data_IF_950655013585
#
_entry.id   IF_950655013585
#
_cell.length_a   1.000
_cell.length_b   1.000
_cell.length_c   1.000
_cell.angle_alpha   90.00
_cell.angle_beta   90.00
_cell.angle_gamma   90.00
#
_symmetry.space_group_name_H-M   'P 1'
#
loop_
_entity.id
_entity.type
_entity.pdbx_description
1 polymer ?
#
# COMPACT_ATOMS: atom_id res chain seq x y z
N UNK A 1 56.37 24.34 -63.96
CA UNK A 1 55.26 24.99 -64.84
C UNK A 1 53.85 24.67 -64.08
N UNK A 2 53.19 25.73 -63.45
CA UNK A 2 52.24 25.19 -62.18
C UNK A 2 50.82 25.68 -62.95
N UNK A 3 49.95 24.93 -63.28
CA UNK A 3 48.36 25.21 -63.76
C UNK A 3 47.80 25.61 -62.77
N UNK A 4 47.20 26.86 -63.28
CA UNK A 4 46.28 27.63 -61.85
C UNK A 4 45.13 26.89 -62.11
N UNK A 5 43.90 26.59 -60.66
CA UNK A 5 42.89 26.31 -60.79
C UNK A 5 42.07 27.19 -61.05
N UNK A 6 40.41 27.28 -61.80
CA UNK A 6 39.50 27.68 -61.52
C UNK A 6 38.73 27.79 -60.63
N UNK A 7 38.04 29.01 -60.51
CA UNK A 7 37.44 29.24 -59.48
C UNK A 7 35.46 28.68 -59.26
N UNK A 8 35.78 28.04 -58.23
CA UNK A 8 34.46 27.61 -57.66
C UNK A 8 33.26 28.89 -57.51
N UNK A 9 31.99 27.98 -58.77
CA UNK A 9 31.15 29.21 -58.26
C UNK A 9 30.13 28.42 -57.13
N UNK A 10 29.46 29.33 -56.23
CA UNK A 10 28.51 28.72 -55.31
C UNK A 10 27.23 28.18 -55.62
N UNK A 11 26.40 27.46 -55.46
CA UNK A 11 25.27 26.83 -55.69
C UNK A 11 24.37 27.69 -56.30
N UNK A 12 23.58 28.16 -56.61
CA UNK A 12 22.23 28.96 -57.00
C UNK A 12 21.35 28.16 -56.43
N UNK A 13 20.60 28.05 -55.22
CA UNK A 13 19.35 27.57 -54.87
C UNK A 13 18.28 28.17 -55.46
N UNK A 14 17.03 27.14 -56.28
CA UNK A 14 15.96 28.62 -56.55
C UNK A 14 14.94 28.87 -55.85
N UNK A 15 14.05 30.09 -55.78
CA UNK A 15 13.69 30.57 -55.01
C UNK A 15 12.58 29.19 -54.25
N UNK A 16 12.28 29.82 -53.38
CA UNK A 16 11.01 28.47 -52.91
C UNK A 16 9.89 29.27 -53.34
N UNK A 17 8.79 28.24 -53.58
CA UNK A 17 7.46 28.44 -53.85
C UNK A 17 6.79 29.04 -53.26
N UNK A 18 5.76 30.04 -53.66
CA UNK A 18 4.76 30.96 -52.85
C UNK A 18 3.91 29.75 -52.21
N UNK A 19 3.84 29.90 -50.57
CA UNK A 19 3.15 29.75 -49.67
C UNK A 19 1.02 29.78 -49.84
N UNK A 20 0.55 28.74 -50.40
CA UNK A 20 -1.14 28.33 -50.27
C UNK A 20 -1.64 29.48 -48.99
N UNK A 21 -2.66 30.17 -50.39
CA UNK A 21 -3.17 31.34 -49.77
C UNK A 21 -4.33 30.45 -48.22
N UNK A 22 -3.76 30.86 -46.89
CA UNK A 22 -4.57 29.90 -45.58
C UNK A 22 -6.07 30.80 -45.69
N UNK A 23 -6.69 29.70 -46.32
CA UNK A 23 -8.32 29.74 -46.72
C UNK A 23 -8.69 29.54 -44.72
N UNK A 24 -9.67 30.84 -44.62
CA UNK A 24 -10.51 30.66 -43.02
C UNK A 24 -11.35 30.07 -43.42
N UNK A 25 -11.36 28.61 -43.08
CA UNK A 25 -12.37 27.65 -43.18
C UNK A 25 -12.56 27.39 -41.03
N UNK A 26 -11.89 27.84 -40.42
CA UNK A 26 -11.98 28.04 -39.47
C UNK A 26 -13.31 28.16 -38.16
N UNK A 27 -14.15 28.87 -38.45
CA UNK A 27 -15.85 29.56 -38.09
C UNK A 27 -16.42 28.22 -37.65
N UNK A 28 -16.34 27.81 -39.10
CA UNK A 28 -17.37 27.15 -39.56
C UNK A 28 -17.60 25.63 -39.28
N UNK A 29 -16.50 24.54 -39.09
CA UNK A 29 -16.09 23.51 -38.40
C UNK A 29 -16.15 23.55 -36.94
N UNK A 30 -15.57 24.68 -36.02
CA UNK A 30 -15.98 24.87 -34.84
C UNK A 30 -16.82 24.62 -34.17
N UNK A 31 -18.03 25.71 -34.57
CA UNK A 31 -19.33 26.05 -34.15
C UNK A 31 -20.06 24.58 -34.39
N UNK A 32 -20.26 23.32 -34.76
CA UNK A 32 -20.54 22.99 -35.09
C UNK A 32 -20.24 21.52 -34.04
N UNK A 33 -18.77 21.38 -34.39
CA UNK A 33 -18.28 20.36 -33.11
C UNK A 33 -18.61 21.21 -31.56
N UNK A 34 -18.87 22.02 -31.50
CA UNK A 34 -18.69 22.92 -30.03
C UNK A 34 -20.05 22.69 -29.71
N UNK A 35 -21.37 22.41 -30.60
CA UNK A 35 -22.78 22.34 -30.44
C UNK A 35 -23.01 20.85 -30.06
N UNK A 36 -22.22 19.90 -30.91
CA UNK A 36 -22.38 18.71 -30.81
C UNK A 36 -22.11 18.17 -29.25
N UNK A 37 -20.76 18.47 -28.93
CA UNK A 37 -20.35 18.29 -27.50
C UNK A 37 -21.06 18.98 -25.99
N UNK A 38 -21.96 20.09 -26.46
CA UNK A 38 -22.77 21.16 -25.72
C UNK A 38 -24.19 19.76 -25.74
N UNK A 39 -24.62 19.34 -26.88
CA UNK A 39 -25.72 18.52 -26.77
C UNK A 39 -25.48 17.26 -26.29
N UNK A 40 -24.14 16.63 -26.77
CA UNK A 40 -23.95 15.38 -26.24
C UNK A 40 -23.89 15.50 -24.57
N UNK A 41 -23.25 16.52 -23.93
CA UNK A 41 -23.33 16.66 -22.25
C UNK A 41 -24.56 17.05 -21.93
N UNK A 42 -25.38 18.06 -22.59
CA UNK A 42 -26.98 17.72 -21.83
C UNK A 42 -27.61 16.73 -21.61
N UNK A 43 -27.82 15.81 -22.96
CA UNK A 43 -28.23 14.51 -23.28
C UNK A 43 -27.70 13.95 -22.07
N UNK A 44 -26.34 13.29 -21.63
CA UNK A 44 -26.37 12.49 -20.59
C UNK A 44 -26.68 13.35 -19.10
N UNK A 45 -26.35 14.55 -18.92
CA UNK A 45 -27.02 15.01 -17.64
C UNK A 45 -28.66 15.25 -17.30
N UNK A 46 -29.20 14.86 -18.52
CA UNK A 46 -31.04 15.14 -18.73
C UNK A 46 -31.22 13.32 -18.01
N UNK A 47 -30.58 11.90 -18.79
CA UNK A 47 -30.64 10.80 -18.36
C UNK A 47 -30.10 10.35 -17.25
N UNK A 48 -29.44 11.29 -16.68
CA UNK A 48 -28.88 11.00 -14.94
C UNK A 48 -29.74 11.88 -14.14
N UNK A 49 -30.54 12.55 -14.35
CA UNK A 49 -31.14 13.81 -13.53
C UNK A 49 -32.52 13.21 -13.33
N UNK A 50 -33.11 12.03 -13.76
CA UNK A 50 -34.74 11.77 -14.18
C UNK A 50 -34.89 10.27 -13.53
N UNK A 51 -34.11 10.34 -11.97
CA UNK A 51 -34.40 8.93 -11.04
C UNK A 51 -34.84 9.93 -9.85
N UNK A 52 -35.11 10.76 -9.48
CA UNK A 52 -35.49 11.14 -8.31
C UNK A 52 -37.13 11.83 -8.46
N UNK A 53 -37.86 10.32 -7.95
CA UNK A 53 -39.47 10.62 -7.53
C UNK A 53 -39.96 10.10 -8.40
N UNK A 54 -40.78 8.38 -8.04
CA UNK A 54 -41.65 8.37 -7.78
C UNK A 54 -42.23 7.34 -6.97
N UNK A 55 -42.76 7.69 -5.83
CA UNK A 55 -43.06 6.91 -4.42
C UNK A 55 -43.81 5.28 -4.84
N UNK A 56 -43.20 4.40 -4.44
CA UNK A 56 -43.55 3.08 -4.53
C UNK A 56 -42.50 2.24 -3.36
N UNK A 57 -43.57 1.99 -2.73
CA UNK A 57 -42.51 1.43 -1.77
C UNK A 57 -41.48 0.78 -1.92
N UNK A 58 -39.88 0.09 -1.29
CA UNK A 58 -39.00 -0.42 -1.93
C UNK A 58 -39.16 -1.67 -0.85
N UNK A 59 -39.62 -2.61 -1.49
CA UNK A 59 -39.26 -4.00 -0.82
C UNK A 59 -37.73 -4.22 -0.92
N UNK A 60 -37.21 -4.29 0.58
CA UNK A 60 -35.83 -4.88 0.35
C UNK A 60 -35.42 -5.90 -0.32
N UNK A 61 -34.55 -4.97 -1.15
CA UNK A 61 -33.53 -6.01 -2.00
C UNK A 61 -32.20 -5.52 -1.71
N UNK A 62 -31.46 -6.83 -1.50
CA UNK A 62 -30.15 -6.71 -0.61
C UNK A 62 -29.43 -5.73 -1.09
N UNK A 63 -28.53 -5.12 0.37
CA UNK A 63 -27.50 -4.25 0.55
C UNK A 63 -26.28 -4.65 -0.26
N UNK A 64 -26.00 -4.21 -1.61
CA UNK A 64 -25.09 -4.53 -1.93
C UNK A 64 -24.05 -2.91 -1.64
N UNK A 65 -22.55 -3.48 -1.66
CA UNK A 65 -21.48 -3.07 -1.04
C UNK A 65 -21.48 -1.59 -1.72
N UNK A 66 -21.88 -0.16 -1.30
CA UNK A 66 -21.23 1.15 -2.11
C UNK A 66 -20.33 1.44 -1.98
N UNK A 67 -19.47 1.10 -1.29
CA UNK A 67 -18.05 1.59 -1.55
C UNK A 67 -17.49 0.62 -2.67
N UNK A 68 -16.10 1.71 -2.83
CA UNK A 68 -15.20 1.09 -4.05
C UNK A 68 -14.09 0.13 -3.22
N UNK A 69 -14.44 -0.71 -2.26
CA UNK A 69 -13.34 -1.67 -1.45
C UNK A 69 -14.44 -2.95 -0.98
N UNK A 70 -15.13 -3.82 -2.10
CA UNK A 70 -15.69 -4.84 -1.54
C UNK A 70 -15.09 -6.28 -2.33
N UNK A 71 -15.43 -7.33 -1.46
CA UNK A 71 -15.08 -8.50 -2.02
C UNK A 71 -16.55 -9.00 -2.01
N UNK A 72 -16.63 -9.69 -3.57
CA UNK A 72 -17.47 -10.10 -3.90
C UNK A 72 -19.08 -8.83 -3.91
N UNK A 73 -19.85 -9.11 -2.55
CA UNK A 73 -21.14 -7.91 -2.65
C UNK A 73 -20.64 -7.28 -0.74
N UNK A 74 -19.71 -8.06 -0.08
CA UNK A 74 -19.68 -7.62 1.13
C UNK A 74 -18.40 -6.39 0.77
N UNK A 75 -18.29 -5.24 2.38
CA UNK A 75 -17.57 -4.86 2.33
C UNK A 75 -15.98 -4.93 2.41
N UNK A 76 -15.01 -4.58 2.28
CA UNK A 76 -13.47 -4.98 2.80
C UNK A 76 -13.39 -4.74 4.33
N UNK A 77 -12.56 -5.87 4.86
CA UNK A 77 -12.27 -5.50 6.47
C UNK A 77 -10.66 -5.67 6.77
N UNK A 78 -10.37 -4.51 7.06
CA UNK A 78 -8.91 -4.48 7.16
C UNK A 78 -8.55 -4.88 8.71
N UNK A 79 -7.24 -5.63 8.66
CA UNK A 79 -6.97 -6.58 10.27
C UNK A 79 -6.73 -5.03 11.09
N UNK A 80 -5.46 -4.22 10.88
CA UNK A 80 -5.12 -3.36 11.51
C UNK A 80 -5.97 -2.46 11.91
N UNK A 81 -7.40 -2.30 11.06
CA UNK A 81 -8.44 -0.97 11.69
C UNK A 81 -9.09 -2.02 12.58
N UNK A 82 -9.40 -2.89 12.35
CA UNK A 82 -10.24 -4.14 12.87
C UNK A 82 -9.61 -4.27 14.61
N UNK A 83 -8.37 -3.94 14.62
CA UNK A 83 -7.28 -4.76 15.88
C UNK A 83 -7.25 -3.41 16.33
N UNK A 84 -6.96 -2.33 16.36
CA UNK A 84 -6.64 -0.80 16.73
C UNK A 84 -5.29 -1.21 17.37
N UNK A 85 -4.31 -1.30 17.49
CA UNK A 85 -3.28 -1.85 17.97
C UNK A 85 -3.10 -1.21 19.10
N UNK A 86 -2.63 0.24 19.42
CA UNK A 86 -2.93 1.00 20.22
C UNK A 86 -3.73 0.80 21.47
N UNK A 87 -4.95 0.64 20.64
CA UNK A 87 -6.52 -0.25 22.06
C UNK A 87 -6.21 -1.31 21.91
N UNK A 88 -5.86 -2.16 21.37
CA UNK A 88 -5.67 -3.93 21.90
C UNK A 88 -4.83 -4.00 22.46
N UNK A 89 -3.75 -2.82 22.64
CA UNK A 89 -2.13 -2.78 23.52
C UNK A 89 -2.73 -2.71 25.14
N UNK A 90 -3.44 -1.51 25.20
CA UNK A 90 -4.17 -1.23 26.44
C UNK A 90 -4.75 -2.05 27.50
N UNK A 91 -5.01 -3.43 27.07
CA UNK A 91 -6.18 -4.17 27.38
C UNK A 91 -5.17 -4.78 28.21
N UNK A 92 -3.75 -4.92 28.13
CA UNK A 92 -2.82 -6.07 28.78
C UNK A 92 -2.69 -5.17 30.23
N UNK A 93 -2.12 -5.54 31.43
CA UNK A 93 -1.87 -4.49 32.35
C UNK A 93 -0.52 -4.33 32.67
N UNK A 94 0.20 -3.78 33.11
CA UNK A 94 1.68 -3.85 33.41
C UNK A 94 2.78 -3.09 32.31
N UNK A 95 2.15 -2.60 30.73
CA UNK A 95 2.69 -2.03 29.78
C UNK A 95 2.44 -0.99 29.17
N UNK A 96 3.87 0.19 29.88
CA UNK A 96 3.81 1.42 29.18
C UNK A 96 3.59 1.31 28.10
N UNK A 97 2.67 2.64 27.03
CA UNK A 97 2.56 2.24 25.27
C UNK A 97 3.48 2.14 25.12
N UNK A 98 3.95 0.96 24.57
CA UNK A 98 5.31 0.75 24.01
C UNK A 98 5.42 1.27 22.82
N UNK A 99 6.94 1.56 22.21
CA UNK A 99 7.05 2.03 21.32
C UNK A 99 6.91 0.48 20.46
N UNK A 100 5.38 0.76 19.32
CA UNK A 100 4.58 -0.77 18.67
C UNK A 100 5.80 -1.07 17.03
N UNK A 101 6.34 -2.17 16.87
CA UNK A 101 6.34 -2.52 15.82
C UNK A 101 4.95 -2.93 15.24
N UNK A 102 4.54 -2.38 14.23
CA UNK A 102 3.24 -3.05 13.32
C UNK A 102 3.57 -3.25 11.86
N UNK A 103 3.27 -4.28 11.84
CA UNK A 103 3.28 -5.11 10.15
C UNK A 103 1.55 -5.32 9.81
N UNK A 104 1.43 -4.80 8.76
CA UNK A 104 0.28 -5.15 8.08
C UNK A 104 0.12 -5.87 6.80
N UNK A 105 -0.39 -6.74 6.37
CA UNK A 105 -0.68 -7.28 5.02
C UNK A 105 -1.97 -7.18 4.60
N UNK A 106 -2.05 -6.26 3.44
CA UNK A 106 -3.49 -5.96 2.86
C UNK A 106 -3.58 -6.51 1.56
N UNK A 107 -4.61 -6.44 0.61
CA UNK A 107 -4.67 -6.26 -0.77
C UNK A 107 -5.01 -4.44 -1.42
N UNK A 108 -4.42 -4.01 -2.22
CA UNK A 108 -4.39 -2.95 -2.88
C UNK A 108 -3.84 -2.61 -4.22
N UNK A 109 -4.93 -2.09 -5.19
CA UNK A 109 -6.18 -2.16 -4.31
C UNK A 109 -6.93 -3.22 -4.72
N UNK A 110 -7.96 -3.39 -3.92
CA UNK A 110 -8.92 -4.14 -4.08
C UNK A 110 -9.07 -4.73 -5.32
N UNK A 111 -8.93 -5.91 -6.51
CA UNK A 111 -9.43 -6.10 -7.76
C UNK A 111 -11.05 -5.70 -7.77
N UNK A 112 -11.60 -5.53 -8.67
CA UNK A 112 -12.94 -5.76 -9.01
C UNK A 112 -13.88 -6.97 -8.65
N UNK A 113 -12.90 -8.20 -8.80
CA UNK A 113 -13.39 -9.38 -8.20
C UNK A 113 -12.25 -10.17 -7.49
N UNK A 114 -12.76 -10.78 -6.49
CA UNK A 114 -12.01 -11.76 -5.83
C UNK A 114 -12.97 -12.45 -4.99
N UNK A 115 -12.70 -14.04 -5.33
CA UNK A 115 -13.58 -14.69 -4.16
C UNK A 115 -12.92 -14.90 -3.02
N UNK A 116 -11.78 -14.70 -2.59
CA UNK A 116 -10.94 -14.48 -1.23
C UNK A 116 -10.16 -13.33 -1.06
N UNK A 117 -10.02 -12.54 -0.07
CA UNK A 117 -9.05 -11.69 0.31
C UNK A 117 -8.53 -12.20 1.55
N UNK A 118 -7.49 -11.79 1.99
CA UNK A 118 -6.96 -12.12 3.14
C UNK A 118 -6.22 -10.80 4.05
N UNK A 119 -6.09 -10.40 4.87
CA UNK A 119 -5.39 -9.55 5.47
C UNK A 119 -4.87 -9.73 7.29
N UNK A 120 -4.31 -9.32 7.32
CA UNK A 120 -3.32 -9.29 8.59
C UNK A 120 -3.05 -8.34 9.20
N UNK A 121 -2.57 -8.15 10.72
CA UNK A 121 -1.95 -7.07 11.59
C UNK A 121 -1.59 -7.62 12.38
N UNK A 122 0.07 -7.85 12.87
CA UNK A 122 1.29 -8.16 13.83
C UNK A 122 0.92 -6.88 14.34
N UNK A 123 1.14 -7.02 15.77
CA UNK A 123 1.65 -5.47 16.77
C UNK A 123 2.85 -6.46 17.31
N UNK A 124 4.11 -6.48 18.06
CA UNK A 124 4.97 -6.05 19.10
C UNK A 124 5.59 -5.34 19.24
N UNK A 125 5.91 -5.31 20.46
CA UNK A 125 6.32 -4.22 21.62
C UNK A 125 7.74 -4.43 20.85
N UNK A 126 8.55 -3.19 21.28
CA UNK A 126 9.99 -3.09 20.47
C UNK A 126 10.68 -3.34 22.16
N UNK A 127 10.18 -3.05 23.56
CA UNK A 127 10.94 -3.42 24.53
C UNK A 127 10.90 -4.74 24.75
N UNK A 128 11.83 -5.08 25.26
CA UNK A 128 11.92 -7.01 25.89
C UNK A 128 11.41 -7.40 26.87
N UNK A 129 10.58 -6.31 27.94
CA UNK A 129 9.90 -6.58 28.85
C UNK A 129 8.73 -6.92 29.50
N UNK A 130 7.86 -6.99 27.55
CA UNK A 130 6.41 -7.33 27.76
C UNK A 130 6.01 -9.01 28.03
N UNK A 131 5.03 -8.81 28.90
CA UNK A 131 4.48 -10.34 28.72
C UNK A 131 3.92 -11.28 27.61
N UNK A 132 3.47 -9.95 27.14
CA UNK A 132 3.00 -10.46 25.50
C UNK A 132 3.66 -10.09 24.29
N UNK A 133 4.67 -10.92 23.48
CA UNK A 133 5.15 -10.50 22.46
C UNK A 133 5.16 -10.36 21.62
N UNK A 134 3.89 -10.65 20.95
CA UNK A 134 3.06 -10.21 19.82
C UNK A 134 1.73 -10.42 20.27
N UNK A 135 1.09 -9.73 19.24
CA UNK A 135 -0.14 -9.74 18.81
C UNK A 135 -0.56 -10.08 17.18
N UNK A 136 -1.43 -11.20 16.65
CA UNK A 136 -1.35 -11.23 15.52
C UNK A 136 -3.36 -11.16 15.04
N UNK A 137 -3.75 -10.15 14.19
CA UNK A 137 -5.23 -10.76 14.04
C UNK A 137 -5.19 -11.09 12.64
N UNK A 138 -5.78 -12.36 12.08
CA UNK A 138 -5.81 -12.50 10.54
C UNK A 138 -7.03 -12.39 10.22
N UNK A 139 -7.63 -11.87 9.15
CA UNK A 139 -8.52 -12.20 8.87
C UNK A 139 -8.96 -12.41 7.24
N UNK A 140 -10.05 -13.39 7.23
CA UNK A 140 -9.84 -14.35 6.15
C UNK A 140 -11.56 -13.75 5.41
N UNK A 141 -11.86 -13.00 4.53
CA UNK A 141 -12.90 -12.75 4.15
C UNK A 141 -13.20 -13.51 2.55
N UNK A 142 -14.14 -14.35 2.36
CA UNK A 142 -14.80 -15.03 1.24
C UNK A 142 -15.75 -14.10 0.97
N UNK A 143 -16.50 -14.70 -0.84
CA UNK A 143 -17.74 -14.31 -1.20
C UNK A 143 -18.61 -15.04 -1.21
N UNK A 144 -18.47 -16.40 -0.26
CA UNK A 144 -19.49 -17.13 0.15
C UNK A 144 -19.00 -17.24 1.65
N UNK A 145 -20.25 -17.47 2.50
CA UNK A 145 -20.49 -17.38 4.13
C UNK A 145 -19.33 -18.36 3.99
N UNK A 146 -18.52 -17.64 5.10
CA UNK A 146 -16.96 -18.02 5.66
C UNK A 146 -17.35 -19.77 6.86
N UNK A 147 -16.40 -20.69 6.81
CA UNK A 147 -16.85 -21.37 7.63
C UNK A 147 -15.12 -21.42 8.74
N UNK A 148 -15.87 -21.64 9.84
CA UNK A 148 -14.72 -21.67 11.25
C UNK A 148 -13.69 -22.75 10.45
N UNK A 149 -12.22 -22.28 10.77
CA UNK A 149 -11.28 -23.08 10.34
C UNK A 149 -11.11 -23.81 11.87
N UNK A 150 -10.91 -25.38 12.12
CA UNK A 150 -10.43 -25.95 13.22
C UNK A 150 -9.34 -25.51 13.51
N UNK A 151 -9.70 -24.98 14.68
CA UNK A 151 -8.27 -24.90 15.76
C UNK A 151 -7.55 -26.46 15.99
N UNK A 152 -6.77 -26.17 15.91
CA UNK A 152 -6.11 -27.68 16.62
C UNK A 152 -5.73 -28.24 17.89
N UNK A 153 -6.65 -29.12 18.64
CA UNK A 153 -7.17 -29.34 20.46
C UNK A 153 -8.25 -28.80 20.30
N UNK A 154 -8.25 -29.01 21.63
CA UNK A 154 -9.73 -28.95 22.53
C UNK A 154 -10.45 -27.73 22.81
N UNK A 155 -10.80 -26.89 22.30
CA UNK A 155 -11.04 -25.69 22.55
C UNK A 155 -12.29 -25.43 23.05
N UNK A 156 -11.82 -23.95 24.00
CA UNK A 156 -13.05 -23.35 25.37
C UNK A 156 -13.59 -22.46 24.89
N UNK A 157 -15.18 -22.34 24.49
CA UNK A 157 -15.71 -21.42 24.37
C UNK A 157 -16.03 -20.19 24.88
N UNK A 158 -15.59 -19.17 24.15
CA UNK A 158 -15.31 -17.96 24.51
C UNK A 158 -16.69 -17.51 24.86
N UNK A 159 -18.10 -17.86 24.54
CA UNK A 159 -19.49 -17.16 24.13
C UNK A 159 -19.89 -16.52 25.64
N UNK A 160 -19.60 -16.72 26.80
CA UNK A 160 -19.71 -16.40 27.67
C UNK A 160 -19.40 -15.20 28.06
N UNK A 161 -17.64 -14.87 27.97
CA UNK A 161 -17.22 -13.65 28.11
C UNK A 161 -17.22 -12.70 27.13
N UNK A 162 -17.25 -13.16 25.78
CA UNK A 162 -17.44 -12.56 24.36
C UNK A 162 -18.85 -11.89 24.00
N UNK A 163 -19.88 -12.81 24.24
CA UNK A 163 -21.13 -12.84 23.45
C UNK A 163 -21.16 -12.82 22.20
N UNK A 164 -19.59 -12.90 21.44
CA UNK A 164 -19.63 -13.47 19.93
C UNK A 164 -19.71 -14.95 19.61
N UNK A 165 -20.97 -14.96 19.26
CA UNK A 165 -21.13 -17.25 18.63
C UNK A 165 -20.24 -17.58 17.88
N UNK A 166 -19.87 -18.79 19.16
CA UNK A 166 -19.32 -19.51 17.99
C UNK A 166 -17.74 -19.30 18.42
N UNK A 167 -17.25 -17.90 18.88
CA UNK A 167 -16.01 -18.00 19.48
C UNK A 167 -15.64 -18.97 20.35
N UNK A 168 -14.10 -19.19 19.77
CA UNK A 168 -13.58 -20.60 20.70
C UNK A 168 -12.30 -19.87 20.71
N UNK A 169 -11.24 -20.10 21.97
CA UNK A 169 -9.91 -20.03 22.26
C UNK A 169 -9.35 -21.43 22.46
N UNK A 170 -7.97 -21.68 22.00
CA UNK A 170 -7.38 -22.60 21.84
C UNK A 170 -5.98 -22.44 22.72
N UNK A 171 -5.82 -22.60 24.12
CA UNK A 171 -4.15 -22.62 24.50
C UNK A 171 -3.51 -23.29 24.05
N UNK A 172 -2.12 -22.96 23.60
CA UNK A 172 -1.01 -23.76 23.71
C UNK A 172 0.36 -23.33 24.68
N UNK A 173 1.20 -23.76 24.65
CA UNK A 173 2.55 -23.40 25.56
C UNK A 173 2.98 -22.45 26.17
N UNK A 174 2.91 -21.09 24.47
CA UNK A 174 3.57 -19.71 24.89
C UNK A 174 2.15 -19.27 23.72
N UNK A 175 1.04 -19.46 23.07
CA UNK A 175 0.60 -18.88 22.42
C UNK A 175 -1.05 -19.58 22.94
N UNK A 176 -1.98 -17.82 22.86
CA UNK A 176 -3.08 -18.48 22.60
C UNK A 176 -4.06 -17.59 21.23
N UNK A 177 -4.62 -19.08 20.65
CA UNK A 177 -5.43 -18.57 19.28
C UNK A 177 -6.98 -18.40 19.64
N UNK A 178 -7.87 -17.66 19.10
CA UNK A 178 -9.15 -17.19 19.46
C UNK A 178 -9.37 -17.33 18.25
N UNK A 179 -10.67 -17.79 17.72
CA UNK A 179 -11.01 -18.69 16.32
C UNK A 179 -12.51 -18.51 16.18
N UNK A 180 -13.00 -17.64 15.36
CA UNK A 180 -14.70 -17.50 15.12
C UNK A 180 -15.18 -16.86 13.47
N UNK A 181 -16.17 -17.14 13.12
CA UNK A 181 -16.79 -16.23 11.92
C UNK A 181 -17.58 -14.59 12.26
N UNK A 182 -17.24 -13.77 11.51
CA UNK A 182 -18.42 -12.66 11.59
C UNK A 182 -18.66 -12.69 10.16
N UNK A 183 -20.18 -12.76 9.75
CA UNK A 183 -20.81 -13.11 8.47
C UNK A 183 -19.78 -14.01 7.64
N UNK A 184 -19.21 -13.16 6.31
CA UNK A 184 -18.57 -13.87 5.23
C UNK A 184 -16.61 -13.63 5.85
N UNK A 185 -16.89 -13.18 7.00
CA UNK A 185 -15.06 -12.89 7.90
C UNK A 185 -14.86 -14.77 8.41
N UNK A 186 -13.76 -15.04 8.08
CA UNK A 186 -12.98 -15.86 9.21
C UNK A 186 -11.81 -15.39 9.99
N UNK A 187 -11.79 -15.47 11.06
CA UNK A 187 -11.25 -14.36 12.21
C UNK A 187 -10.34 -15.33 12.91
N UNK A 188 -9.40 -14.98 12.85
CA UNK A 188 -7.95 -15.62 14.06
C UNK A 188 -7.09 -14.32 14.51
N UNK A 189 -7.11 -14.65 15.65
CA UNK A 189 -6.01 -13.60 16.94
C UNK A 189 -5.83 -14.43 17.10
N UNK A 190 -4.42 -14.48 17.23
CA UNK A 190 -3.08 -15.36 18.25
C UNK A 190 -2.24 -14.24 19.17
N UNK A 191 -2.21 -14.48 20.32
CA UNK A 191 -1.33 -14.23 21.14
C UNK A 191 -0.09 -14.48 21.46
N UNK A 192 1.02 -14.25 21.53
CA UNK A 192 2.16 -14.83 22.31
C UNK A 192 2.81 -14.60 22.86
N UNK A 193 3.27 -15.22 24.28
CA UNK A 193 3.62 -14.88 25.42
C UNK A 193 4.93 -15.41 25.63
N UNK A 194 6.07 -14.50 26.23
CA UNK A 194 7.47 -15.44 26.85
C UNK A 194 7.03 -16.27 27.49
N UNK A 195 7.99 -17.66 27.34
CA UNK A 195 7.76 -18.60 28.58
C UNK A 195 8.29 -18.24 29.69
N UNK A 196 6.82 -19.14 30.45
CA UNK A 196 7.07 -18.70 31.95
C UNK A 196 6.58 -17.29 32.26
N UNK A 197 5.58 -16.90 31.71
CA UNK A 197 4.91 -15.78 32.07
C UNK A 197 3.63 -15.95 32.03
N UNK A 198 2.78 -15.50 32.87
CA UNK A 198 1.22 -16.07 32.96
C UNK A 198 0.82 -15.59 31.35
N UNK A 199 -0.02 -16.74 31.25
CA UNK A 199 -1.13 -16.96 30.29
C UNK A 199 -1.70 -15.79 29.91
N UNK A 200 -2.67 -15.38 29.25
CA UNK A 200 -3.25 -15.17 28.39
C UNK A 200 -4.88 -14.83 29.20
N UNK A 201 -4.81 -14.16 30.52
CA UNK A 201 -6.65 -14.80 30.44
C UNK A 201 -7.54 -14.63 29.78
N UNK A 202 -8.41 -15.50 29.96
CA UNK A 202 -9.76 -16.09 28.31
C UNK A 202 -10.54 -14.57 28.55
N UNK A 203 -10.85 -13.85 29.86
CA UNK A 203 -11.93 -12.73 30.10
C UNK A 203 -11.09 -11.79 28.99
N UNK A 204 -9.38 -11.66 29.28
CA UNK A 204 -9.11 -10.29 28.32
C UNK A 204 -9.05 -10.56 27.15
N UNK A 205 -9.37 -11.44 26.71
CA UNK A 205 -9.36 -12.14 25.40
C UNK A 205 -10.58 -11.86 24.99
N UNK A 206 -11.55 -12.83 25.48
CA UNK A 206 -12.46 -12.17 25.12
C UNK A 206 -13.19 -10.90 24.83
N UNK A 207 -12.64 -9.89 25.63
CA UNK A 207 -12.65 -8.07 25.23
C UNK A 207 -12.00 -7.87 24.08
N UNK A 208 -11.34 -8.53 24.17
CA UNK A 208 -10.08 -8.07 22.42
C UNK A 208 -11.05 -8.79 21.55
N UNK A 209 -11.75 -9.98 21.25
CA UNK A 209 -12.51 -10.50 20.73
C UNK A 209 -13.63 -9.79 20.37
N UNK A 210 -14.67 -9.56 21.28
CA UNK A 210 -15.88 -8.26 21.03
C UNK A 210 -15.44 -6.94 20.77
N UNK A 211 -14.09 -6.50 20.65
CA UNK A 211 -13.73 -5.41 20.40
C UNK A 211 -13.96 -5.29 18.76
N UNK A 212 -12.97 -6.35 18.49
CA UNK A 212 -12.94 -6.79 16.94
C UNK A 212 -13.87 -6.97 16.03
N UNK A 213 -14.80 -8.00 17.13
CA UNK A 213 -15.92 -8.35 15.97
C UNK A 213 -16.92 -7.23 15.77
N UNK A 214 -17.09 -6.49 17.26
CA UNK A 214 -17.84 -4.37 17.13
C UNK A 214 -17.12 -3.81 15.95
N UNK A 215 -16.06 -4.12 15.62
CA UNK A 215 -15.05 -3.29 14.33
C UNK A 215 -15.44 -3.77 13.08
N UNK A 216 -15.58 -5.11 12.44
CA UNK A 216 -16.07 -6.38 11.23
C UNK A 216 -17.58 -5.60 11.14
N UNK A 217 -18.54 -5.08 11.73
CA UNK A 217 -20.17 -4.77 11.53
C UNK A 217 -20.01 -3.58 11.26
N UNK A 218 -19.18 -2.48 10.93
CA UNK A 218 -19.20 -1.60 9.90
C UNK A 218 -17.38 -1.13 9.73
N UNK A 219 -16.74 -1.89 8.77
CA UNK A 219 -15.59 -1.98 8.41
C UNK A 219 -15.56 -0.17 7.71
N UNK A 220 -14.67 0.30 8.12
CA UNK A 220 -14.27 1.47 7.11
C UNK A 220 -13.53 1.53 6.08
N UNK A 221 -13.22 0.44 5.53
CA UNK A 221 -12.76 0.49 4.01
C UNK A 221 -11.08 0.05 3.66
N UNK A 222 -10.54 1.25 3.16
CA UNK A 222 -9.64 0.82 3.51
C UNK A 222 -8.49 0.81 4.50
N UNK A 223 -7.12 0.70 4.52
CA UNK A 223 -6.33 0.64 5.61
C UNK A 223 -6.48 2.12 5.92
N UNK A 224 -6.47 2.77 7.28
CA UNK A 224 -6.67 4.10 7.64
C UNK A 224 -4.76 3.85 8.24
N UNK A 225 -4.17 5.11 7.98
CA UNK A 225 -2.59 5.04 8.49
C UNK A 225 -2.55 4.99 10.45
N UNK A 226 -1.92 3.84 10.35
CA UNK A 226 -1.81 3.51 12.09
C UNK A 226 -1.97 4.61 12.65
N UNK A 227 -2.68 4.32 13.97
CA UNK A 227 -1.99 5.46 14.92
C UNK A 227 -0.82 6.09 15.79
N UNK A 228 -0.38 6.71 15.49
CA UNK A 228 0.87 6.78 16.49
C UNK A 228 2.48 7.76 16.12
N UNK A 229 2.06 8.12 14.81
CA UNK A 229 3.00 9.33 14.15
C UNK A 229 2.70 10.46 14.28
N UNK A 230 2.30 10.75 15.42
CA UNK A 230 1.96 12.33 15.39
C UNK A 230 2.65 12.99 16.56
N UNK A 231 3.12 14.55 16.05
CA UNK A 231 4.06 15.53 17.13
C UNK A 231 3.29 16.42 17.27
N UNK A 232 2.20 15.99 18.69
CA UNK A 232 1.33 17.19 18.71
C UNK A 232 0.22 16.78 17.77
N UNK A 233 -0.99 17.87 17.21
CA UNK A 233 -2.31 17.46 16.71
C UNK A 233 -1.37 16.80 15.36
N UNK A 234 -0.46 17.15 14.76
CA UNK A 234 0.29 16.85 13.63
C UNK A 234 1.04 15.52 12.76
N UNK A 235 0.55 15.17 11.67
CA UNK A 235 1.26 13.73 11.44
C UNK A 235 2.49 14.24 11.15
N UNK A 236 3.84 13.44 10.94
CA UNK A 236 4.75 13.92 10.84
C UNK A 236 5.49 12.80 10.06
N UNK A 237 5.07 11.88 9.74
CA UNK A 237 5.47 10.31 8.60
C UNK A 237 4.66 10.65 7.71
N UNK A 238 5.25 9.89 6.70
CA UNK A 238 4.47 9.61 5.32
C UNK A 238 4.66 8.66 5.52
N UNK A 239 3.25 7.97 4.65
CA UNK A 239 3.23 6.53 4.97
C UNK A 239 3.63 5.60 3.51
N UNK A 240 4.79 4.66 3.79
CA UNK A 240 5.59 4.58 2.55
C UNK A 240 4.34 3.86 1.39
N UNK A 241 3.64 3.01 1.98
CA UNK A 241 2.45 2.19 0.67
C UNK A 241 1.70 3.31 -0.03
N UNK A 242 1.16 4.58 0.77
CA UNK A 242 0.62 5.77 -0.25
C UNK A 242 1.48 6.39 -1.01
N UNK A 243 2.87 6.54 -1.12
CA UNK A 243 3.81 7.17 -2.09
C UNK A 243 4.12 5.97 -2.58
N UNK A 244 4.44 4.62 -2.52
CA UNK A 244 4.73 3.36 -3.38
C UNK A 244 3.51 3.24 -3.98
N UNK A 245 2.91 3.34 -5.25
CA UNK A 245 1.50 2.90 -6.02
C UNK A 245 2.40 1.72 -6.90
N UNK A 246 1.41 0.50 -6.62
CA UNK A 246 1.38 -0.44 -7.45
C UNK A 246 1.78 -0.31 -9.12
N UNK A 247 0.66 1.07 -9.48
CA UNK A 247 1.39 1.38 -10.94
C UNK A 247 2.45 1.61 -11.02
N UNK A 248 3.09 2.23 -9.87
CA UNK A 248 4.96 2.75 -10.59
C UNK A 248 5.76 1.32 -10.40
N UNK A 249 5.24 0.62 -9.58
CA UNK A 249 5.71 -0.76 -9.72
C UNK A 249 5.88 -1.34 -11.10
N UNK A 250 4.90 -1.21 -11.25
CA UNK A 250 4.30 -2.19 -12.68
C UNK A 250 4.72 -1.69 -13.67
N UNK A 251 4.74 0.05 -13.98
CA UNK A 251 5.15 0.64 -15.50
C UNK A 251 7.15 0.62 -14.96
N UNK A 252 7.69 0.66 -13.43
CA UNK A 252 8.96 0.87 -13.87
C UNK A 252 9.47 -0.45 -14.01
N UNK A 253 8.93 -1.57 -13.90
CA UNK A 253 9.44 -3.23 -14.12
C UNK A 253 9.07 -3.82 -15.42
N UNK A 254 8.23 -3.32 -15.74
CA UNK A 254 6.91 -4.48 -16.77
C UNK A 254 6.53 -5.60 -16.68
N UNK A 255 6.79 -5.81 -15.17
CA UNK A 255 5.81 -6.90 -14.41
C UNK A 255 4.32 -6.65 -13.95
N UNK A 256 3.56 -7.37 -13.52
CA UNK A 256 2.23 -7.71 -13.41
C UNK A 256 2.52 -7.69 -11.78
N UNK A 257 1.83 -6.63 -11.39
CA UNK A 257 1.89 -6.21 -9.55
C UNK A 257 0.63 -7.19 -8.61
N UNK A 258 1.08 -7.96 -7.95
CA UNK A 258 0.01 -9.10 -7.04
C UNK A 258 -0.69 -7.95 -6.01
N UNK A 259 -2.13 -7.70 -6.42
CA UNK A 259 -2.72 -6.57 -5.94
C UNK A 259 -2.94 -7.17 -4.45
N UNK A 260 -2.97 -8.35 -4.14
CA UNK A 260 -3.40 -9.22 -2.95
C UNK A 260 -2.59 -9.67 -2.27
N UNK A 261 -1.32 -9.16 -2.04
CA UNK A 261 -0.81 -8.63 -1.21
C UNK A 261 0.20 -7.90 -1.21
N UNK A 262 0.12 -6.83 -0.60
CA UNK A 262 1.05 -5.64 0.11
C UNK A 262 1.46 -5.72 1.01
N UNK A 263 2.70 -5.68 1.75
CA UNK A 263 3.01 -5.82 2.72
C UNK A 263 3.63 -4.40 3.74
N UNK A 264 3.10 -3.71 4.62
CA UNK A 264 3.69 -2.41 5.39
C UNK A 264 3.66 -2.77 6.62
N UNK A 265 5.31 -1.87 7.12
CA UNK A 265 5.95 -1.77 8.48
C UNK A 265 5.65 -0.44 8.82
N UNK A 266 5.03 -0.28 10.02
CA UNK A 266 5.74 1.22 10.90
C UNK A 266 6.48 0.82 12.00
N UNK A 267 8.03 1.19 12.02
CA UNK A 267 9.02 0.60 13.42
C UNK A 267 9.43 2.17 13.29
N UNK A 268 10.33 1.66 14.57
CA UNK A 268 11.31 3.08 15.05
C UNK A 268 12.63 2.12 14.79
N UNK A 269 13.15 2.43 13.68
CA UNK A 269 14.18 2.23 12.88
C UNK A 269 15.54 2.53 14.02
N UNK A 270 16.40 1.93 13.96
CA UNK A 270 17.58 2.27 15.14
C UNK A 270 18.40 3.70 14.49
N UNK A 271 19.12 4.69 15.33
CA UNK A 271 19.35 6.45 14.74
C UNK A 271 18.23 7.14 13.94
N UNK A 272 17.20 6.67 14.37
CA UNK A 272 16.21 7.88 13.79
C UNK A 272 15.55 8.03 15.11
N UNK A 273 16.42 8.20 16.08
CA UNK A 273 15.95 9.02 17.54
C UNK A 273 14.05 9.52 17.48
N UNK A 274 13.24 8.30 18.12
CA UNK A 274 11.83 8.55 17.99
C UNK A 274 10.90 8.90 17.01
N UNK A 275 11.23 8.88 15.84
CA UNK A 275 10.73 8.83 14.60
C UNK A 275 9.87 7.63 13.77
N UNK A 276 9.25 7.44 13.81
CA UNK A 276 8.10 6.33 13.31
C UNK A 276 8.44 6.69 11.94
N UNK A 277 9.41 5.65 11.42
CA UNK A 277 9.49 5.04 9.98
C UNK A 277 8.38 4.30 9.33
N UNK A 278 8.13 4.22 8.31
CA UNK A 278 7.28 3.12 6.97
C UNK A 278 7.52 2.66 6.64
N UNK A 279 7.64 1.24 6.12
CA UNK A 279 8.47 0.52 4.98
C UNK A 279 7.18 -0.03 4.49
N UNK A 280 7.19 0.06 2.62
CA UNK A 280 6.35 -0.85 2.13
C UNK A 280 7.17 -1.97 1.43
N UNK A 281 6.53 -2.99 1.41
CA UNK A 281 6.44 -3.92 0.03
C UNK A 281 5.50 -4.32 -1.19
N UNK A 282 5.75 -4.06 -2.22
CA UNK A 282 5.02 -4.91 -2.99
C UNK A 282 5.78 -6.29 -3.97
N UNK A 283 5.21 -7.10 -4.14
CA UNK A 283 5.44 -8.07 -4.87
C UNK A 283 4.81 -8.47 -6.24
N UNK A 284 6.03 -9.26 -7.12
CA UNK A 284 5.07 -9.32 -8.61
C UNK A 284 4.16 -10.51 -8.11
N UNK A 285 3.37 -10.70 -9.32
CA UNK A 285 2.50 -11.33 -9.45
C UNK A 285 2.70 -13.05 -10.34
N UNK A 286 2.62 -13.95 -9.92
CA UNK A 286 2.74 -15.36 -10.79
C UNK A 286 1.38 -15.51 -12.02
N UNK A 287 2.11 -16.31 -12.63
CA UNK A 287 0.93 -16.56 -13.97
C UNK A 287 -0.29 -17.20 -13.57
N UNK A 288 0.43 -18.01 -12.86
CA UNK A 288 -1.05 -18.84 -11.49
C UNK A 288 -1.60 -18.03 -10.87
N UNK A 289 -1.98 -16.94 -10.72
CA UNK A 289 -2.28 -16.32 -9.75
C UNK A 289 -3.56 -15.76 -9.94
N UNK A 290 -4.22 -16.00 -11.35
CA UNK A 290 -5.37 -15.60 -11.87
C UNK A 290 -5.61 -13.93 -11.91
N UNK A 291 -4.64 -13.35 -11.65
CA UNK A 291 -4.57 -11.58 -11.83
C UNK A 291 -5.09 -11.47 -13.25
N UNK A 292 -5.54 -10.22 -14.06
CA UNK A 292 -5.77 -9.75 -15.22
C UNK A 292 -4.30 -9.54 -15.54
N UNK A 293 -3.43 -9.85 -16.66
CA UNK A 293 -2.34 -9.00 -17.51
C UNK A 293 -2.84 -7.74 -17.58
N UNK A 294 -2.25 -6.63 -17.69
CA UNK A 294 -2.07 -5.27 -17.76
C UNK A 294 -1.37 -5.54 -19.08
N UNK A 295 -2.24 -4.24 -19.84
CA UNK A 295 -1.28 -4.46 -21.44
C UNK A 295 0.03 -3.66 -21.45
N UNK A 296 1.42 -4.48 -21.89
CA UNK A 296 2.66 -4.06 -21.92
C UNK A 296 3.07 -4.57 -20.68
N UNK A 297 2.62 -5.83 -20.06
CA UNK A 297 3.01 -6.14 -18.54
C UNK A 297 3.75 -7.82 -19.01
N UNK A 298 4.42 -8.51 -17.71
CA UNK A 298 4.66 -9.74 -18.16
C UNK A 298 4.56 -10.09 -17.02
N UNK A 299 3.85 -11.49 -16.49
CA UNK A 299 4.33 -12.25 -15.01
C UNK A 299 5.72 -12.66 -14.80
N UNK A 300 6.54 -12.43 -13.95
CA UNK A 300 8.10 -12.92 -13.17
C UNK A 300 7.80 -14.61 -13.29
N UNK A 301 9.03 -15.25 -13.80
CA UNK A 301 8.42 -16.65 -12.86
C UNK A 301 9.99 -16.42 -12.06
N UNK A 302 9.57 -15.77 -10.98
CA UNK A 302 9.94 -15.45 -9.68
C UNK A 302 9.78 -14.47 -8.32
N UNK A 303 10.59 -13.77 -7.85
CA UNK A 303 9.78 -12.70 -6.90
C UNK A 303 11.06 -11.29 -7.04
N UNK A 304 10.25 -10.69 -7.20
CA UNK A 304 10.74 -9.10 -7.22
C UNK A 304 9.86 -8.74 -6.15
N UNK A 305 10.58 -7.95 -5.37
CA UNK A 305 10.26 -7.46 -3.85
C UNK A 305 10.61 -6.29 -4.27
N UNK A 306 10.48 -5.10 -4.27
CA UNK A 306 11.16 -3.70 -4.13
C UNK A 306 10.60 -3.48 -2.22
N UNK A 307 11.43 -2.97 -1.96
CA UNK A 307 10.96 -2.44 -0.50
C UNK A 307 11.63 -0.90 -0.89
N UNK A 308 9.85 -0.16 -0.14
CA UNK A 308 10.83 1.66 0.28
C UNK A 308 10.66 1.16 1.46
N UNK A 309 11.38 1.94 2.20
CA UNK A 309 11.09 2.87 3.46
C UNK A 309 11.38 4.33 3.48
N UNK A 310 10.47 4.87 4.28
CA UNK A 310 9.93 6.26 4.35
C UNK A 310 10.82 6.52 5.94
N UNK A 311 11.92 7.61 6.20
CA UNK A 311 12.31 7.87 7.69
C UNK A 311 12.23 9.51 7.29
N UNK A 312 11.36 9.64 8.11
CA UNK A 312 11.18 10.80 8.58
C UNK A 312 12.63 11.86 9.20
N UNK A 313 12.94 12.78 9.50
CA UNK A 313 13.87 13.57 10.32
C UNK A 313 13.11 14.88 10.52
N UNK A 314 14.07 15.78 11.79
CA UNK A 314 13.30 16.74 12.40
C UNK A 314 13.28 17.62 11.25
N UNK A 315 13.92 18.03 10.19
CA UNK A 315 14.39 18.60 9.46
C UNK A 315 14.72 18.72 7.93
N UNK A 316 15.02 19.86 6.80
CA UNK A 316 15.26 19.04 5.38
C UNK A 316 17.00 19.18 5.53
N UNK A 317 18.02 19.99 6.94
CA UNK A 317 18.90 19.76 6.65
C UNK A 317 19.73 18.66 7.18
N UNK A 318 18.79 17.62 8.59
CA UNK A 318 19.21 16.84 8.91
C UNK A 318 19.14 15.49 8.04
N UNK A 319 18.19 15.52 7.16
CA UNK A 319 17.87 14.89 6.09
C UNK A 319 19.06 14.61 4.73
N UNK A 320 19.41 15.75 4.72
CA UNK A 320 20.76 15.75 4.04
C UNK A 320 21.73 15.50 4.74
N UNK A 321 22.01 15.73 5.70
CA UNK A 321 23.07 15.18 6.15
C UNK A 321 23.36 13.79 6.25
N UNK A 322 22.25 13.37 6.82
CA UNK A 322 21.99 12.03 6.57
C UNK A 322 22.10 11.26 5.65
N UNK A 323 21.54 11.58 4.27
CA UNK A 323 22.23 10.81 2.97
C UNK A 323 23.27 11.17 2.71
N UNK A 324 24.33 12.24 3.24
CA UNK A 324 25.52 12.43 2.99
C UNK A 324 26.42 11.70 3.69
N UNK A 325 25.95 11.17 4.73
CA UNK A 325 26.21 9.59 6.10
C UNK A 325 25.94 8.93 4.75
N UNK A 326 25.38 8.38 4.53
CA UNK A 326 24.86 7.13 3.95
C UNK A 326 25.58 6.73 2.68
N UNK A 327 25.66 7.89 2.10
CA UNK A 327 26.62 7.88 0.69
C UNK A 327 27.39 6.83 1.16
N UNK A 328 28.43 8.09 2.37
CA UNK A 328 29.61 7.12 2.44
C UNK A 328 29.71 5.58 2.84
N UNK A 329 28.57 5.22 3.48
CA UNK A 329 28.28 3.77 4.29
C UNK A 329 28.03 2.73 3.05
N UNK A 330 27.05 3.62 2.07
CA UNK A 330 27.00 2.57 0.20
C UNK A 330 28.43 2.14 -0.19
N UNK A 331 29.37 2.96 -0.28
CA UNK A 331 30.59 2.27 -0.59
C UNK A 331 30.67 2.71 -2.23
N UNK A 332 30.94 3.15 -3.13
CA UNK A 332 31.27 3.91 -3.98
C UNK A 332 29.76 4.32 -4.81
N UNK A 333 28.66 4.58 -3.98
CA UNK A 333 27.79 5.64 -4.09
C UNK A 333 27.99 6.20 -5.15
N UNK A 334 27.04 6.78 -5.96
CA UNK A 334 26.58 7.49 -7.53
C UNK A 334 25.64 8.03 -7.03
N UNK A 335 25.98 9.33 -7.45
CA UNK A 335 24.58 10.41 -7.89
C UNK A 335 23.53 10.72 -8.68
N UNK A 336 22.54 10.38 -8.39
CA UNK A 336 21.30 10.31 -9.46
C UNK A 336 20.94 11.40 -9.95
N UNK A 337 20.43 12.19 -10.34
CA UNK A 337 20.22 13.13 -11.12
C UNK A 337 18.85 13.46 -10.84
N UNK A 338 18.25 14.31 -10.55
CA UNK A 338 16.51 14.33 -11.12
C UNK A 338 15.76 13.10 -10.28
N UNK A 339 15.95 13.30 -9.17
CA UNK A 339 15.39 12.74 -7.83
C UNK A 339 14.89 13.25 -6.77
N UNK A 340 14.27 13.70 -5.87
CA UNK A 340 13.92 14.26 -4.77
C UNK A 340 14.94 15.63 -4.75
N UNK A 341 15.31 16.04 -3.94
CA UNK A 341 16.56 17.12 -3.33
C UNK A 341 17.78 16.66 -3.34
N UNK A 342 18.24 15.39 -3.23
CA UNK A 342 19.29 15.13 -4.05
C UNK A 342 19.26 13.24 -3.58
N UNK A 343 19.84 12.71 -4.30
CA UNK A 343 19.73 11.09 -4.33
C UNK A 343 21.16 10.15 -4.52
N UNK A 344 21.50 8.92 -4.08
CA UNK A 344 22.69 8.15 -4.71
C UNK A 344 21.91 6.76 -4.70
N UNK A 345 23.24 6.10 -5.80
CA UNK A 345 22.54 4.49 -6.25
C UNK A 345 24.05 3.78 -5.35
N UNK A 346 24.26 2.67 -4.49
CA UNK A 346 24.78 2.03 -4.02
C UNK A 346 25.10 0.46 -4.59
N UNK A 347 26.43 0.31 -4.79
CA UNK A 347 26.58 -0.72 -5.92
C UNK A 347 25.39 -2.05 -5.56
N UNK A 348 25.11 -2.15 -3.98
CA UNK A 348 24.30 -3.43 -3.91
C UNK A 348 22.87 -3.45 -4.60
N UNK A 349 22.70 -2.67 -4.82
CA UNK A 349 21.17 -2.14 -5.74
C UNK A 349 20.38 -1.74 -4.54
N UNK A 350 20.82 -0.77 -3.86
CA UNK A 350 20.35 0.57 -3.03
C UNK A 350 20.23 1.72 -3.56
N UNK A 351 18.94 2.25 -3.56
CA UNK A 351 18.90 3.71 -4.09
C UNK A 351 17.81 4.50 -3.12
N UNK A 352 18.86 5.33 -2.41
CA UNK A 352 18.65 6.71 -1.38
C UNK A 352 17.98 7.53 -1.76
N UNK A 353 17.44 8.84 -1.35
CA UNK A 353 16.92 10.05 -1.74
C UNK A 353 16.80 10.68 -0.58
N UNK A 354 16.89 11.93 -0.85
CA UNK A 354 16.24 12.98 0.07
C UNK A 354 14.94 13.78 -0.31
N UNK A 355 13.66 14.06 0.40
CA UNK A 355 12.35 14.93 -0.34
C UNK A 355 12.09 15.23 1.27
N UNK A 356 12.39 17.10 0.99
CA UNK A 356 12.21 17.48 2.13
C UNK A 356 12.49 16.66 3.47
N UNK A 357 12.23 16.81 4.91
CA UNK A 357 12.38 16.13 5.53
C UNK A 357 12.52 14.90 6.20
N UNK A 358 12.16 14.13 4.85
CA UNK A 358 12.63 12.38 4.77
C UNK A 358 13.43 12.17 4.23
N UNK A 359 14.68 11.11 4.68
CA UNK A 359 14.82 10.01 3.90
C UNK A 359 14.20 9.23 3.33
N UNK A 360 14.23 8.73 1.82
CA UNK A 360 13.88 7.77 1.28
C UNK A 360 14.21 6.38 1.15
N UNK A 361 14.52 5.44 1.42
CA UNK A 361 15.61 4.39 0.99
C UNK A 361 14.58 3.24 0.04
N UNK A 362 14.78 2.91 -1.05
CA UNK A 362 14.72 1.70 -2.19
C UNK A 362 15.55 0.76 -1.91
N UNK A 363 15.47 -0.43 -1.90
CA UNK A 363 16.48 -1.72 -1.90
C UNK A 363 15.40 -2.31 -2.69
N UNK A 364 16.15 -3.44 -3.53
CA UNK A 364 15.21 -4.63 -4.14
C UNK A 364 16.45 -5.52 -4.33
N UNK A 365 15.73 -6.99 -3.34
CA UNK A 365 16.17 -8.40 -3.76
C UNK A 365 16.11 -8.97 -4.62
N UNK A 366 16.39 -9.20 -5.89
CA UNK A 366 16.34 -9.69 -6.84
C UNK A 366 16.85 -11.36 -6.40
N UNK A 367 15.54 -11.84 -6.05
CA UNK A 367 15.94 -13.13 -5.92
C UNK A 367 16.74 -14.40 -6.96
N UNK A 368 15.99 -14.04 -8.54
CA UNK A 368 16.81 -14.38 -10.10
C UNK A 368 16.86 -13.31 -10.91
N UNK A 369 17.37 -12.24 -11.29
CA UNK A 369 17.40 -11.43 -12.11
C UNK A 369 18.21 -10.78 -12.83
N UNK A 370 18.57 -10.69 -13.94
CA UNK A 370 19.84 -9.58 -14.18
C UNK A 370 19.86 -8.14 -13.48
N UNK A 371 21.15 -7.35 -13.46
CA UNK A 371 21.48 -6.54 -12.38
C UNK A 371 21.80 -5.55 -13.31
N UNK A 372 21.79 -5.08 -14.79
CA UNK A 372 22.37 -4.36 -15.65
C UNK A 372 20.48 -3.31 -15.68
N UNK A 373 19.94 -3.35 -14.96
CA UNK A 373 18.91 -2.30 -15.05
C UNK A 373 17.82 -1.86 -14.10
N UNK A 374 19.13 -2.32 -13.00
CA UNK A 374 18.31 -1.74 -11.53
C UNK A 374 18.42 -1.07 -11.16
N UNK A 375 19.40 0.06 -11.86
CA UNK A 375 20.01 1.84 -11.24
C UNK A 375 18.49 2.28 -11.90
N UNK A 376 18.64 1.82 -13.29
CA UNK A 376 17.24 2.53 -14.06
C UNK A 376 15.84 2.25 -13.68
N UNK A 377 15.92 0.99 -13.08
CA UNK A 377 14.59 1.22 -12.21
C UNK A 377 14.31 1.84 -11.52
N UNK A 378 14.88 1.43 -10.09
CA UNK A 378 14.86 2.14 -9.07
C UNK A 378 15.15 3.84 -9.20
N UNK A 379 15.82 4.37 -10.57
CA UNK A 379 15.82 5.75 -10.22
C UNK A 379 14.17 6.13 -11.04
N UNK A 380 13.60 5.50 -11.56
CA UNK A 380 11.87 5.36 -12.48
C UNK A 380 11.40 6.07 -11.36
N UNK A 381 11.22 4.60 -10.01
CA UNK A 381 10.36 4.09 -9.06
C UNK A 381 10.37 5.43 -8.38
N UNK A 382 11.55 5.85 -7.51
CA UNK A 382 12.22 6.62 -6.77
C UNK A 382 11.78 8.20 -7.51
N UNK A 383 12.02 8.58 -8.66
CA UNK A 383 11.06 10.00 -9.07
C UNK A 383 9.46 9.95 -8.85
N UNK A 384 9.14 8.72 -8.88
CA UNK A 384 7.41 8.43 -8.94
C UNK A 384 7.17 8.53 -7.77
N UNK A 385 7.86 8.33 -6.72
CA UNK A 385 7.65 8.20 -5.18
C UNK A 385 7.63 9.81 -4.84
N UNK A 386 9.38 9.81 -5.26
CA UNK A 386 9.63 11.51 -4.71
C UNK A 386 8.38 12.75 -5.17
N UNK A 387 7.26 12.37 -6.48
CA UNK A 387 6.78 13.49 -7.48
C UNK A 387 5.53 13.57 -6.22
N UNK A 388 5.24 12.01 -5.50
CA UNK A 388 3.88 12.16 -4.52
C UNK A 388 4.01 12.45 -3.28
N UNK A 389 5.35 12.93 -2.71
CA UNK A 389 5.82 13.63 -1.19
C UNK A 389 5.46 14.48 -1.82
N UNK A 390 4.96 15.39 -1.01
CA UNK A 390 4.54 16.67 -0.64
C UNK A 390 5.63 17.41 0.67
#
# INVERSE_FOLDING_TARGET
>A
MTTPYPPQHPPQYPPPPPLPPRRKVWPWVVFPLVAVLVAAGVVTAVLASDDEKTAGSPSKQANGCTSGYCVGSHPYANACQALAPDGAWQLFPGSPPPKLRITETFADPLPASMSTVESACEVAPLDAGSPIQWILLHLRENATPATVEPGTGTGVPLAEATGVPGAMAFDHDEQVDAHWVHGNVSVKLTMSTERGKPRVDHAQLGQLVRKIDSALTAPKGPAEPVPGGTRGDAKVYTDACEVFAGNDFQKATGYVVNPGYVEREYSYPEGYDEQLGSTCHRYTARADSGYPKPPGTTYLDGLLAPEVTVFPTPDKATAAERLADDKVQLGGAVDVPGVGDAAVFGGSGTLEFVKGFHVVRLSNTPSDGPTDDLRATLTALAKAIAARMT
#
